data_IF_677423158976
#
_entry.id   IF_677423158976
#
_cell.length_a   1.000
_cell.length_b   1.000
_cell.length_c   1.000
_cell.angle_alpha   90.00
_cell.angle_beta   90.00
_cell.angle_gamma   90.00
#
_symmetry.space_group_name_H-M   'P 1'
#
loop_
_entity.id
_entity.type
_entity.pdbx_description
1 polymer ?
#
# COMPACT_ATOMS: atom_id res chain seq x y z
N UNK A 1 -5.50 -2.24 14.59
CA UNK A 1 -4.40 -1.36 15.21
C UNK A 1 -2.85 -2.17 14.30
N UNK A 2 -2.32 -1.04 13.55
CA UNK A 2 -0.50 -1.50 13.58
C UNK A 2 -0.37 -1.57 15.00
N UNK A 3 0.93 -2.52 14.68
CA UNK A 3 2.06 -2.22 15.80
C UNK A 3 3.02 -1.21 15.79
N UNK A 4 3.03 -0.66 17.08
CA UNK A 4 3.67 0.81 17.00
C UNK A 4 5.15 0.96 16.48
N UNK A 5 5.84 0.05 16.31
CA UNK A 5 7.31 0.34 16.04
C UNK A 5 6.85 0.30 14.26
N UNK A 6 6.39 -0.78 13.51
CA UNK A 6 6.35 -0.16 12.02
C UNK A 6 5.12 1.00 11.79
N UNK A 7 4.39 1.64 12.22
CA UNK A 7 4.29 2.88 11.82
C UNK A 7 5.23 4.01 12.35
N UNK A 8 6.03 4.22 13.30
CA UNK A 8 7.02 4.90 13.60
C UNK A 8 8.05 4.26 12.55
N UNK A 9 8.55 3.47 11.79
CA UNK A 9 9.71 3.08 10.82
C UNK A 9 9.07 3.57 9.65
N UNK A 10 7.64 3.49 9.31
CA UNK A 10 6.62 4.32 8.27
C UNK A 10 7.16 5.70 8.13
N UNK A 11 6.93 6.42 9.47
CA UNK A 11 6.96 7.65 9.56
C UNK A 11 8.43 8.03 9.48
N UNK A 12 9.23 7.61 10.16
CA UNK A 12 10.83 8.13 9.94
C UNK A 12 11.10 8.40 9.05
N UNK A 13 10.84 7.36 7.14
CA UNK A 13 11.01 7.47 5.96
C UNK A 13 10.61 9.01 5.81
N UNK A 14 9.79 9.54 6.01
CA UNK A 14 9.03 10.69 5.49
C UNK A 14 9.23 11.75 6.38
N UNK A 15 9.87 11.84 8.02
CA UNK A 15 10.73 13.14 8.56
C UNK A 15 12.05 12.73 9.13
N UNK A 16 12.96 13.93 8.23
CA UNK A 16 13.81 13.65 9.51
C UNK A 16 14.30 14.59 10.95
N UNK A 17 12.87 14.89 11.48
CA UNK A 17 13.14 15.22 12.58
C UNK A 17 12.41 14.34 13.82
N UNK A 18 12.70 14.84 15.18
CA UNK A 18 12.46 14.03 16.42
C UNK A 18 10.98 14.47 16.69
N UNK A 19 10.55 13.24 16.79
CA UNK A 19 8.64 13.40 17.05
C UNK A 19 8.81 13.26 18.48
N UNK A 20 8.16 13.37 19.02
CA UNK A 20 7.99 13.46 20.72
C UNK A 20 7.35 12.60 21.16
N UNK A 21 6.75 12.50 22.16
CA UNK A 21 5.59 10.89 22.93
C UNK A 21 4.48 11.42 22.59
N UNK A 22 4.43 12.37 22.47
CA UNK A 22 2.98 13.15 22.31
C UNK A 22 2.46 13.15 20.96
N UNK A 23 3.74 13.43 20.28
CA UNK A 23 2.99 13.41 19.11
C UNK A 23 3.35 11.63 17.81
N UNK A 24 4.08 10.64 18.90
CA UNK A 24 3.71 9.48 18.26
C UNK A 24 2.43 8.55 18.42
N UNK A 25 1.76 8.99 20.04
CA UNK A 25 0.25 8.90 20.12
C UNK A 25 -0.56 9.13 19.38
N UNK A 26 -0.43 10.15 19.31
CA UNK A 26 -1.35 11.19 17.72
C UNK A 26 -1.17 10.41 16.60
N UNK A 27 -0.07 10.00 16.18
CA UNK A 27 -0.09 9.24 14.79
C UNK A 27 -0.13 7.91 14.98
N UNK A 28 -0.17 7.19 15.97
CA UNK A 28 -1.06 6.23 16.26
C UNK A 28 -2.78 6.09 16.08
N UNK A 29 -3.12 6.76 16.84
CA UNK A 29 -4.42 7.36 17.04
C UNK A 29 -5.06 7.53 15.42
N UNK A 30 -4.70 8.83 14.79
CA UNK A 30 -4.60 9.22 13.67
C UNK A 30 -4.80 7.73 12.52
N UNK A 31 -3.14 6.94 12.55
CA UNK A 31 -3.19 6.05 11.40
C UNK A 31 -4.71 5.00 11.43
N UNK A 32 -5.15 4.51 13.00
CA UNK A 32 -6.26 3.69 13.41
C UNK A 32 -7.46 4.27 12.77
N UNK A 33 -7.70 5.74 12.89
CA UNK A 33 -8.61 6.36 12.61
C UNK A 33 -8.70 6.46 11.00
N UNK A 34 -7.41 6.23 10.16
CA UNK A 34 -7.69 6.18 8.53
C UNK A 34 -7.81 5.01 8.14
N UNK A 35 -7.51 3.95 8.97
CA UNK A 35 -7.90 2.70 8.41
C UNK A 35 -9.63 2.35 8.85
N UNK A 36 -10.10 2.94 10.00
CA UNK A 36 -11.17 2.85 10.01
C UNK A 36 -12.35 3.43 8.58
N UNK A 37 -11.52 4.49 8.30
CA UNK A 37 -12.55 5.49 7.17
C UNK A 37 -11.90 4.32 6.29
N UNK A 38 -10.99 4.15 5.83
CA UNK A 38 -10.53 3.80 4.14
C UNK A 38 -11.38 1.97 4.31
N UNK A 39 -11.60 1.25 5.34
CA UNK A 39 -12.45 0.26 5.64
C UNK A 39 -13.81 -0.06 5.35
N UNK A 40 -14.18 1.24 5.90
CA UNK A 40 -15.38 2.09 5.92
C UNK A 40 -16.03 1.90 4.03
N UNK A 41 -14.72 3.14 3.52
CA UNK A 41 -15.27 3.38 2.12
C UNK A 41 -14.85 2.17 0.87
N UNK A 42 -14.31 1.61 1.58
CA UNK A 42 -13.94 0.00 0.36
C UNK A 42 -15.28 -0.72 0.31
N UNK A 43 -16.12 -0.73 1.80
CA UNK A 43 -17.37 -1.53 2.23
C UNK A 43 -18.33 -0.73 1.23
N UNK A 44 -18.21 0.32 1.02
CA UNK A 44 -19.34 1.71 0.67
C UNK A 44 -19.49 1.37 -1.33
N UNK A 45 -18.37 1.19 -1.50
CA UNK A 45 -17.66 0.70 -2.96
C UNK A 45 -18.41 -0.66 -3.50
N UNK A 46 -18.08 -1.68 -2.53
CA UNK A 46 -17.96 -3.10 -2.46
C UNK A 46 -19.50 -3.34 -2.94
N UNK A 47 -20.12 -2.17 -1.72
CA UNK A 47 -22.09 -2.12 -1.35
C UNK A 47 -22.83 -1.92 -2.21
N UNK A 48 -21.81 -0.36 -2.86
CA UNK A 48 -22.91 0.00 -4.25
C UNK A 48 -22.74 -0.36 -5.40
N UNK A 49 -21.76 -1.30 -5.54
CA UNK A 49 -21.79 -2.35 -6.95
C UNK A 49 -22.52 -3.80 -6.36
N UNK A 50 -22.96 -3.90 -5.03
CA UNK A 50 -23.86 -4.97 -5.28
C UNK A 50 -22.57 -6.53 -4.89
N UNK A 51 -21.75 -6.33 -4.10
CA UNK A 51 -20.84 -6.95 -4.03
C UNK A 51 -20.63 -7.45 -2.06
N UNK A 52 -20.09 -8.57 -1.99
CA UNK A 52 -19.94 -8.17 -0.60
C UNK A 52 -18.14 -8.60 -0.63
N UNK A 53 -17.64 -8.33 -1.81
CA UNK A 53 -16.13 -8.50 -1.80
C UNK A 53 -15.40 -7.46 -2.28
N UNK A 54 -14.63 -6.97 -1.41
CA UNK A 54 -13.88 -5.39 -2.13
C UNK A 54 -12.63 -6.75 -3.23
N UNK A 55 -12.67 -5.80 -4.05
CA UNK A 55 -11.54 -6.05 -5.04
C UNK A 55 -10.93 -5.06 -5.67
N UNK A 56 -9.79 -4.97 -6.03
CA UNK A 56 -8.58 -3.96 -6.50
C UNK A 56 -9.31 -2.47 -6.83
N UNK A 57 -9.85 -3.11 -8.14
CA UNK A 57 -10.61 -1.98 -8.35
C UNK A 57 -11.39 -0.71 -7.37
N UNK A 58 -11.47 -0.87 -6.44
CA UNK A 58 -12.03 -0.52 -5.31
C UNK A 58 -11.60 0.34 -4.19
N UNK A 59 -9.77 -0.49 -4.17
CA UNK A 59 -9.07 0.31 -3.76
C UNK A 59 -8.73 1.47 -4.94
N UNK A 60 -8.11 1.23 -6.39
CA UNK A 60 -8.04 1.97 -7.34
C UNK A 60 -8.70 3.37 -7.50
N UNK A 61 -10.22 3.03 -7.07
CA UNK A 61 -10.83 4.05 -7.17
C UNK A 61 -10.63 4.99 -5.54
N UNK A 62 -10.53 4.48 -4.27
CA UNK A 62 -9.99 4.96 -3.40
C UNK A 62 -9.30 5.92 -3.24
N UNK A 63 -7.75 5.18 -3.97
CA UNK A 63 -6.59 6.48 -4.36
C UNK A 63 -6.94 7.16 -5.96
N UNK A 64 -7.46 7.21 -6.47
CA UNK A 64 -7.85 8.31 -7.33
C UNK A 64 -9.03 9.59 -6.17
N UNK A 65 -9.67 8.78 -5.32
CA UNK A 65 -10.64 10.07 -4.79
C UNK A 65 -9.78 10.77 -3.49
N UNK A 66 -8.99 10.00 -3.30
CA UNK A 66 -7.90 10.62 -2.47
C UNK A 66 -6.73 10.99 -3.35
N UNK A 67 -6.77 11.54 -4.91
CA UNK A 67 -5.72 12.08 -5.37
C UNK A 67 -4.34 11.87 -5.00
N UNK A 68 -4.29 10.39 -5.00
CA UNK A 68 -2.88 9.56 -5.30
C UNK A 68 -2.62 9.48 -6.52
N UNK A 69 -4.09 8.88 -6.89
CA UNK A 69 -4.01 8.35 -8.94
C UNK A 69 -4.46 9.01 -9.34
N UNK A 70 -3.67 9.66 -10.59
CA UNK A 70 -3.84 10.62 -11.95
C UNK A 70 -3.50 10.12 -13.08
N UNK A 71 -3.67 10.91 -14.30
CA UNK A 71 -3.55 10.37 -15.42
C UNK A 71 -2.00 10.28 -15.82
N UNK A 72 -1.39 11.02 -14.50
CA UNK A 72 0.13 10.76 -14.85
C UNK A 72 0.40 9.79 -13.78
N UNK A 73 -0.32 9.66 -12.69
CA UNK A 73 0.14 8.64 -11.75
C UNK A 73 -0.11 7.32 -11.56
N UNK A 74 -0.23 5.92 -12.10
CA UNK A 74 -0.35 5.02 -12.30
C UNK A 74 -0.34 4.18 -11.37
N UNK A 75 -0.77 3.27 -10.51
CA UNK A 75 -0.90 2.10 -9.46
C UNK A 75 0.96 1.02 -9.47
N UNK A 76 1.33 1.15 -10.63
CA UNK A 76 2.39 0.90 -11.00
C UNK A 76 3.68 1.72 -10.75
N UNK A 77 3.41 2.83 -10.86
CA UNK A 77 4.27 3.93 -10.38
C UNK A 77 4.29 4.65 -9.48
N UNK A 78 3.09 4.12 -8.39
CA UNK A 78 3.35 4.18 -6.70
C UNK A 78 3.92 3.40 -6.32
N UNK A 79 3.58 2.01 -7.01
CA UNK A 79 4.11 0.79 -6.43
C UNK A 79 6.06 0.81 -6.32
N UNK A 80 6.36 1.18 -7.80
CA UNK A 80 7.85 1.47 -7.75
C UNK A 80 8.28 1.71 -6.98
N UNK A 81 7.46 2.92 -6.11
CA UNK A 81 8.26 4.23 -5.60
C UNK A 81 8.46 3.95 -3.99
N UNK A 82 7.19 2.99 -3.29
CA UNK A 82 6.75 2.71 -2.39
C UNK A 82 6.49 1.61 -1.79
N UNK A 83 7.09 0.58 -2.71
CA UNK A 83 6.71 -1.28 -1.97
C UNK A 83 8.67 -1.35 -2.06
N UNK A 84 8.64 -2.29 -1.07
CA UNK A 84 9.93 -3.48 -1.89
C UNK A 84 9.55 -3.82 -2.64
N UNK A 85 10.98 -4.85 -3.57
CA UNK A 85 11.09 -4.99 -5.13
C UNK A 85 10.26 -6.19 -5.04
N UNK A 86 9.63 -7.36 -3.89
CA UNK A 86 8.90 -8.50 -3.64
C UNK A 86 7.98 -8.50 -4.07
N UNK A 87 6.84 -7.07 -3.65
CA UNK A 87 5.36 -6.86 -3.34
C UNK A 87 5.78 -5.84 -4.88
N UNK A 88 6.27 -5.27 -5.34
CA UNK A 88 5.96 -4.67 -6.59
C UNK A 88 5.93 -5.29 -7.73
N UNK A 89 7.21 -6.63 -7.97
CA UNK A 89 6.69 -7.83 -8.97
C UNK A 89 5.65 -8.25 -8.74
N UNK A 90 4.37 -8.29 -8.03
CA UNK A 90 3.35 -8.79 -7.58
C UNK A 90 2.37 -8.56 -8.04
N UNK A 91 2.44 -6.88 -8.93
CA UNK A 91 1.36 -5.81 -9.28
C UNK A 91 2.03 -5.52 -10.49
N UNK A 92 3.09 -5.22 -11.08
CA UNK A 92 3.75 -4.81 -12.32
C UNK A 92 3.33 -6.26 -13.23
N UNK A 93 2.88 -5.37 -14.60
CA UNK A 93 2.14 -5.99 -15.53
C UNK A 93 3.08 -6.88 -16.24
N UNK A 94 4.54 -6.35 -16.31
CA UNK A 94 5.67 -7.02 -17.00
C UNK A 94 5.77 -8.70 -15.71
N UNK A 95 5.25 -8.74 -14.61
CA UNK A 95 5.08 -9.75 -13.85
C UNK A 95 4.02 -10.87 -13.94
N UNK A 96 3.30 -10.04 -14.00
CA UNK A 96 1.82 -10.65 -14.09
C UNK A 96 1.36 -11.40 -15.49
N UNK A 97 2.67 -11.28 -16.78
CA UNK A 97 2.47 -11.58 -18.07
C UNK A 97 3.48 -12.95 -17.85
N UNK A 98 3.46 -13.98 -16.99
CA UNK A 98 3.98 -14.95 -16.92
C UNK A 98 5.54 -15.10 -17.38
N UNK A 99 6.55 -13.99 -17.16
CA UNK A 99 7.78 -13.95 -17.10
C UNK A 99 8.42 -14.82 -16.15
N UNK A 100 9.50 -15.17 -16.28
CA UNK A 100 10.54 -15.37 -15.45
C UNK A 100 11.23 -14.41 -14.99
N UNK A 101 10.50 -13.65 -14.07
CA UNK A 101 11.83 -12.67 -13.43
C UNK A 101 12.81 -12.72 -12.50
N UNK A 102 12.83 -14.23 -11.89
CA UNK A 102 14.09 -14.72 -11.61
C UNK A 102 14.36 -15.92 -12.07
N UNK A 103 16.01 -15.84 -12.35
CA UNK A 103 16.19 -17.23 -12.99
C UNK A 103 16.46 -17.88 -11.77
N UNK A 104 15.69 -19.45 -12.43
CA UNK A 104 15.66 -20.45 -10.66
C UNK A 104 17.46 -20.78 -10.66
N UNK A 105 17.47 -20.33 -9.00
CA UNK A 105 18.77 -20.81 -8.36
C UNK A 105 19.36 -22.03 -9.07
N UNK A 106 19.72 -22.17 -10.17
CA UNK A 106 20.71 -22.91 -10.46
C UNK A 106 21.86 -23.42 -9.47
N UNK A 107 21.75 -24.86 -9.07
CA UNK A 107 22.63 -25.04 -8.09
C UNK A 107 23.87 -24.69 -7.58
N UNK A 108 24.32 -24.43 -6.18
CA UNK A 108 25.56 -24.17 -6.03
C UNK A 108 26.82 -24.46 -6.77
N UNK A 109 27.45 -23.11 -7.32
CA UNK A 109 28.42 -23.52 -7.86
C UNK A 109 29.85 -24.66 -7.27
N UNK A 110 29.81 -25.41 -7.25
CA UNK A 110 30.93 -26.39 -6.56
C UNK A 110 31.97 -25.56 -7.44
#
# INVERSE_FOLDING_TARGET
>A
MLPRQIVRKVISKFTDKTITTQGNERINQVTSMFFEQVMGDLNAYAEHAGRDVVISGDVELLMHRQGQLSDTSSVEALAHDFLPRELYDRICVSALANNELYPDKEDDWI
#
